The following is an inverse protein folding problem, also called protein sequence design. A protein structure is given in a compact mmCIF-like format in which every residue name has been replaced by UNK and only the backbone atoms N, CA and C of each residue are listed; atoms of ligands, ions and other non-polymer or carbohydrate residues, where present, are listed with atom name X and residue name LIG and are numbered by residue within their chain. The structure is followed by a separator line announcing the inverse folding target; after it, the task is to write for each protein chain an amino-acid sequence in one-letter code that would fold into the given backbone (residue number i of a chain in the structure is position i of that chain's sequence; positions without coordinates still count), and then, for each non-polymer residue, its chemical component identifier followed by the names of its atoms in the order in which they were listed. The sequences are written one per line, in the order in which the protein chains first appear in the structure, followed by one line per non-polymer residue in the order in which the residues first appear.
data_IF_994838946667
#
_entry.id   IF_994838946667
#
_cell.length_a   1.000
_cell.length_b   1.000
_cell.length_c   1.000
_cell.angle_alpha   90.00
_cell.angle_beta   90.00
_cell.angle_gamma   90.00
#
_symmetry.space_group_name_H-M   'P 1'
#
loop_
_entity.id
_entity.type
_entity.pdbx_description
1 polymer ?
#
# COMPACT_ATOMS: atom_id res chain seq x y z
N UNK A 1 5.66 -7.46 -22.03
CA UNK A 1 4.28 -7.60 -22.82
C UNK A 1 3.99 -6.83 -23.55
N UNK A 2 3.38 -7.25 -24.53
CA UNK A 2 2.64 -6.85 -26.03
C UNK A 2 1.49 -6.91 -25.84
N UNK A 3 0.57 -5.46 -25.86
CA UNK A 3 -1.16 -5.15 -26.46
C UNK A 3 -1.42 -5.06 -27.38
N UNK A 4 -2.04 -5.55 -27.83
CA UNK A 4 -3.30 -5.70 -29.62
C UNK A 4 -4.38 -5.33 -29.01
N UNK A 5 -5.00 -4.04 -29.38
CA UNK A 5 -6.03 -3.55 -29.17
C UNK A 5 -7.31 -4.02 -29.44
N UNK A 6 -6.69 -4.63 -30.94
CA UNK A 6 -7.80 -4.62 -32.28
C UNK A 6 -8.21 -6.10 -31.46
N UNK A 7 -7.64 -7.21 -31.14
CA UNK A 7 -7.95 -8.37 -30.50
C UNK A 7 -8.33 -8.71 -29.38
N UNK A 8 -7.73 -7.69 -28.82
CA UNK A 8 -7.81 -8.03 -27.17
C UNK A 8 -6.49 -8.84 -26.50
N UNK A 9 -5.50 -8.75 -27.36
CA UNK A 9 -4.26 -10.01 -27.19
C UNK A 9 -3.21 -9.28 -26.32
N UNK A 10 -2.63 -10.42 -25.29
CA UNK A 10 -1.66 -9.92 -24.41
C UNK A 10 -1.20 -10.98 -24.73
N UNK A 11 0.15 -10.33 -24.69
CA UNK A 11 1.40 -11.36 -24.69
C UNK A 11 2.54 -11.23 -23.56
N UNK A 12 2.93 -12.36 -22.70
CA UNK A 12 4.11 -11.78 -22.05
C UNK A 12 5.34 -12.67 -22.40
N UNK A 13 6.41 -11.83 -21.99
CA UNK A 13 7.66 -12.41 -22.58
C UNK A 13 8.07 -13.37 -21.38
N UNK A 14 8.67 -14.60 -21.58
CA UNK A 14 9.25 -15.36 -20.92
C UNK A 14 9.15 -15.23 -19.63
N UNK A 15 9.93 -13.74 -19.35
CA UNK A 15 10.14 -13.76 -18.09
C UNK A 15 9.61 -13.71 -16.89
N UNK A 16 8.31 -13.29 -17.43
CA UNK A 16 6.58 -12.72 -16.69
C UNK A 16 6.11 -14.47 -16.68
N UNK A 17 6.37 -15.00 -17.47
CA UNK A 17 5.66 -16.13 -17.45
C UNK A 17 5.90 -16.88 -17.24
N UNK A 18 7.31 -16.97 -16.16
CA UNK A 18 8.07 -18.37 -15.09
C UNK A 18 8.11 -17.27 -13.40
N UNK A 19 8.32 -16.46 -13.77
CA UNK A 19 8.21 -15.72 -12.38
C UNK A 19 6.71 -15.33 -11.77
N UNK A 20 5.77 -14.52 -12.74
CA UNK A 20 4.76 -14.10 -12.47
C UNK A 20 3.79 -15.70 -12.54
N UNK A 21 4.13 -16.51 -13.08
CA UNK A 21 3.27 -17.34 -13.48
C UNK A 21 2.07 -17.37 -13.97
N UNK A 22 2.35 -16.40 -15.14
CA UNK A 22 0.86 -15.85 -16.32
C UNK A 22 1.35 -16.91 -17.32
N UNK A 23 0.06 -16.87 -18.18
CA UNK A 23 -0.41 -17.49 -19.53
C UNK A 23 0.50 -16.98 -20.41
N UNK A 24 1.19 -17.44 -21.01
CA UNK A 24 2.17 -16.87 -22.32
C UNK A 24 1.32 -15.50 -23.33
N UNK A 25 0.18 -16.44 -23.18
CA UNK A 25 -1.24 -15.32 -24.27
C UNK A 25 -2.14 -14.93 -23.28
N UNK A 26 -2.93 -14.33 -23.44
CA UNK A 26 -4.59 -14.02 -22.76
C UNK A 26 -4.89 -12.99 -23.78
N UNK A 27 -6.43 -13.06 -23.61
CA UNK A 27 -7.37 -12.31 -24.42
C UNK A 27 -8.05 -11.38 -22.93
N UNK A 28 -8.03 -10.02 -23.00
CA UNK A 28 -8.91 -9.20 -22.20
C UNK A 28 -9.66 -8.46 -22.68
N UNK A 29 -11.08 -8.83 -22.10
CA UNK A 29 -11.13 -8.81 -20.76
C UNK A 29 -11.30 -10.20 -20.07
N UNK A 30 -12.02 -11.13 -21.01
CA UNK A 30 -12.29 -12.66 -20.82
C UNK A 30 -10.92 -13.45 -19.97
N UNK A 31 -9.90 -13.14 -20.06
CA UNK A 31 -8.96 -14.03 -19.06
C UNK A 31 -8.12 -13.05 -18.26
N UNK A 32 -8.44 -12.32 -17.64
CA UNK A 32 -8.17 -11.11 -16.85
C UNK A 32 -7.68 -11.75 -15.19
N UNK A 33 -8.75 -13.03 -15.08
CA UNK A 33 -8.63 -13.98 -13.63
C UNK A 33 -7.12 -14.37 -13.94
N UNK A 34 -6.17 -14.99 -15.24
CA UNK A 34 -5.32 -15.65 -15.27
C UNK A 34 -4.50 -14.37 -15.69
N UNK A 35 -4.46 -13.22 -15.35
CA UNK A 35 -3.38 -12.40 -15.75
C UNK A 35 -2.16 -12.16 -14.80
N UNK A 36 -2.82 -12.24 -13.41
CA UNK A 36 -2.34 -11.79 -12.13
C UNK A 36 -2.30 -10.74 -11.86
N UNK A 37 -3.24 -9.88 -13.18
CA UNK A 37 -3.74 -8.69 -12.41
C UNK A 37 -5.19 -8.38 -11.92
N UNK A 38 -5.18 -7.64 -10.94
CA UNK A 38 -6.45 -6.81 -10.79
C UNK A 38 -7.38 -5.85 -11.88
N UNK A 39 -8.59 -6.22 -11.73
CA UNK A 39 -9.70 -5.04 -12.45
C UNK A 39 -9.48 -3.85 -12.65
N UNK A 40 -8.12 -2.95 -11.42
CA UNK A 40 -8.08 -1.85 -11.09
C UNK A 40 -6.12 -1.95 -11.35
N UNK A 41 -5.53 -2.29 -11.93
CA UNK A 41 -4.23 -2.82 -12.39
C UNK A 41 -4.98 -2.26 -13.68
N UNK A 42 -5.67 -3.23 -14.49
CA UNK A 42 -5.98 -2.59 -15.64
C UNK A 42 -6.49 -1.15 -16.34
N UNK A 43 -7.12 -0.84 -15.33
CA UNK A 43 -8.21 0.63 -15.51
C UNK A 43 -7.00 1.81 -15.34
N UNK A 44 -5.78 1.20 -14.40
CA UNK A 44 -4.60 2.16 -14.10
C UNK A 44 -3.56 1.84 -15.64
N UNK A 45 -3.55 1.05 -15.84
CA UNK A 45 -2.75 1.05 -16.86
C UNK A 45 -3.58 1.54 -18.18
N UNK A 46 -4.76 1.57 -18.56
CA UNK A 46 -5.45 1.87 -19.46
C UNK A 46 -5.67 3.14 -19.27
N UNK A 47 -5.84 3.83 -18.41
CA UNK A 47 -5.74 5.67 -17.78
C UNK A 47 -4.10 6.08 -18.06
N UNK A 48 -3.92 5.49 -17.66
CA UNK A 48 -2.03 6.11 -18.52
C UNK A 48 -1.91 5.60 -19.95
N UNK A 49 -2.09 5.07 -20.47
CA UNK A 49 -2.23 4.76 -22.23
C UNK A 49 -3.43 5.87 -22.98
N UNK A 50 -4.42 6.00 -22.28
CA UNK A 50 -5.29 6.85 -22.72
C UNK A 50 -4.75 8.39 -22.46
N UNK A 51 -3.94 8.60 -21.96
CA UNK A 51 -3.25 9.73 -21.85
C UNK A 51 -2.27 10.24 -22.46
N UNK A 52 -1.65 9.06 -23.32
CA UNK A 52 -0.50 9.05 -24.95
C UNK A 52 -0.80 9.78 -25.82
N UNK A 53 -0.22 10.15 -26.83
CA UNK A 53 -0.55 10.78 -28.02
C UNK A 53 0.96 9.94 -28.81
N UNK A 54 0.56 10.26 -30.40
CA UNK A 54 1.08 9.78 -31.19
C UNK A 54 2.67 10.13 -30.70
N UNK A 55 2.90 11.24 -30.63
CA UNK A 55 4.02 12.20 -30.76
C UNK A 55 4.44 12.00 -29.05
N UNK A 56 3.37 11.73 -28.18
CA UNK A 56 4.09 11.35 -26.82
C UNK A 56 3.64 10.22 -26.54
N UNK A 57 4.17 9.37 -26.64
CA UNK A 57 3.67 8.00 -26.78
C UNK A 57 4.00 6.95 -25.83
N UNK A 58 4.96 7.58 -24.68
CA UNK A 58 5.33 7.12 -23.50
C UNK A 58 5.21 7.50 -22.20
N UNK A 59 4.29 6.89 -21.06
CA UNK A 59 4.02 6.81 -20.09
C UNK A 59 4.62 6.02 -19.14
N UNK A 60 5.05 5.94 -17.93
CA UNK A 60 4.84 5.30 -16.70
C UNK A 60 4.05 5.25 -15.45
N UNK A 61 3.70 3.96 -14.66
CA UNK A 61 3.54 3.80 -13.80
C UNK A 61 4.23 3.03 -13.03
N UNK A 62 3.85 3.28 -11.22
CA UNK A 62 4.43 1.86 -10.39
C UNK A 62 3.27 1.43 -10.04
N UNK A 63 3.37 -0.59 -9.95
CA UNK A 63 2.52 -0.97 -9.35
C UNK A 63 3.17 -2.21 -8.98
N UNK A 64 2.21 -2.90 -7.83
CA UNK A 64 3.15 -4.28 -7.59
C UNK A 64 2.43 -5.17 -8.28
N UNK A 65 3.44 -5.91 -9.29
CA UNK A 65 3.39 -7.39 -9.64
C UNK A 65 3.77 -8.03 -8.95
N UNK A 66 2.85 -9.90 -8.98
CA UNK A 66 3.26 -11.18 -8.27
C UNK A 66 4.50 -11.82 -9.33
N UNK A 67 5.87 -11.97 -8.24
CA UNK A 67 6.96 -12.21 -8.76
C UNK A 67 7.33 -13.56 -8.01
N UNK A 68 7.43 -14.49 -7.97
CA UNK A 68 7.90 -15.52 -7.67
C UNK A 68 6.76 -16.17 -6.39
N UNK A 69 5.35 -15.98 -5.90
CA UNK A 69 4.66 -15.54 -4.97
C UNK A 69 4.59 -14.85 -4.11
N UNK A 70 5.48 -13.70 -4.35
CA UNK A 70 5.35 -12.19 -3.58
C UNK A 70 4.89 -11.28 -4.22
N UNK A 71 4.54 -10.15 -3.52
CA UNK A 71 4.21 -8.62 -4.63
C UNK A 71 5.38 -7.82 -4.24
N UNK A 72 5.85 -7.32 -5.53
CA UNK A 72 7.07 -6.76 -5.32
C UNK A 72 6.60 -5.63 -6.18
N UNK A 73 7.12 -4.14 -6.38
CA UNK A 73 6.91 -2.77 -6.72
C UNK A 73 7.62 -2.94 -8.20
N UNK A 74 7.34 -2.33 -8.84
CA UNK A 74 8.29 -2.34 -10.22
C UNK A 74 7.61 -1.23 -10.94
N UNK A 75 8.45 -0.54 -12.02
CA UNK A 75 8.27 0.68 -12.37
C UNK A 75 7.75 0.11 -13.81
N UNK A 76 6.76 0.30 -14.27
CA UNK A 76 6.36 0.06 -15.63
C UNK A 76 6.12 1.10 -16.79
N UNK A 77 7.30 1.07 -17.40
CA UNK A 77 6.97 1.94 -18.99
C UNK A 77 6.29 1.67 -20.41
N UNK A 78 5.29 2.30 -20.55
CA UNK A 78 4.43 1.94 -21.24
C UNK A 78 4.56 3.04 -22.73
N UNK A 79 4.96 1.99 -23.71
CA UNK A 79 4.44 3.19 -25.04
C UNK A 79 3.33 2.05 -25.70
N UNK A 80 2.82 3.57 -26.58
CA UNK A 80 1.48 3.47 -27.20
C UNK A 80 2.09 2.66 -28.68
N UNK A 81 1.17 2.18 -29.20
CA UNK A 81 1.51 1.95 -30.77
C UNK A 81 0.08 2.78 -31.22
N UNK A 82 0.70 3.33 -32.74
CA UNK A 82 -0.14 4.08 -33.27
C UNK A 82 -0.16 3.91 -34.82
N UNK A 83 -0.76 4.10 -35.26
CA UNK A 83 -1.06 3.64 -36.76
C UNK A 83 -0.33 4.95 -37.59
N UNK A 84 -0.01 4.86 -38.72
CA UNK A 84 0.41 5.93 -39.50
C UNK A 84 -0.80 6.64 -40.17
N UNK A 85 -1.98 5.70 -40.09
CA UNK A 85 -2.89 6.99 -40.78
C UNK A 85 -3.35 7.98 -40.61
N UNK A 86 -4.17 9.05 -41.23
CA UNK A 86 -4.45 10.12 -40.79
C UNK A 86 -6.02 10.13 -41.09
N UNK A 87 -6.22 10.84 -39.51
CA UNK A 87 -5.98 10.30 -38.25
C UNK A 87 -5.43 9.32 -37.62
N UNK A 88 -4.59 9.56 -36.99
CA UNK A 88 -3.89 8.09 -36.40
C UNK A 88 -4.82 7.32 -35.26
N UNK A 89 -5.05 6.07 -35.22
CA UNK A 89 -5.27 5.62 -34.46
C UNK A 89 -4.82 4.70 -33.26
N UNK A 90 -5.70 3.99 -32.61
CA UNK A 90 -4.42 3.40 -31.55
C UNK A 90 -4.56 2.11 -31.70
N UNK A 91 -3.42 1.68 -31.97
CA UNK A 91 -2.99 0.08 -32.69
C UNK A 91 -2.62 -1.47 -31.40
N UNK A 92 -1.85 -0.69 -30.13
CA UNK A 92 -1.88 -1.11 -28.98
C UNK A 92 -0.77 -0.90 -28.17
N UNK A 93 -0.36 -1.10 -27.02
CA UNK A 93 1.10 -0.71 -26.23
C UNK A 93 2.19 -1.87 -26.24
N UNK A 94 3.27 -1.51 -25.58
CA UNK A 94 4.36 -2.32 -25.07
C UNK A 94 4.80 -2.18 -23.62
N UNK A 95 4.80 -2.78 -22.97
CA UNK A 95 4.85 -2.52 -21.26
C UNK A 95 6.65 -3.41 -21.49
N UNK A 96 7.57 -2.29 -20.39
CA UNK A 96 8.45 -3.24 -19.62
C UNK A 96 8.44 -2.72 -18.11
N UNK A 97 8.44 -3.99 -17.38
CA UNK A 97 8.39 -4.08 -16.09
C UNK A 97 10.10 -4.23 -15.35
N UNK A 98 10.11 -3.61 -14.81
CA UNK A 98 11.65 -3.03 -13.96
C UNK A 98 11.08 -3.08 -12.23
N UNK A 99 11.85 -4.13 -12.09
CA UNK A 99 12.04 -4.12 -10.85
C UNK A 99 12.46 -2.69 -9.86
N UNK A 100 11.92 -2.29 -9.19
CA UNK A 100 12.26 -0.96 -8.02
C UNK A 100 13.25 -0.98 -7.12
N UNK A 101 13.99 -2.58 -7.08
CA UNK A 101 14.85 -2.64 -6.41
C UNK A 101 16.42 -2.79 -6.43
N UNK A 102 16.31 -2.12 -8.19
CA UNK A 102 18.09 -2.03 -8.56
C UNK A 102 17.61 -0.72 -8.47
N UNK A 103 16.70 0.18 -8.23
CA UNK A 103 17.07 1.62 -8.03
C UNK A 103 16.98 1.19 -5.90
N UNK A 104 17.05 0.15 -5.67
CA UNK A 104 16.37 0.02 -4.06
C UNK A 104 17.42 0.88 -3.31
N UNK A 105 18.26 0.77 -3.27
CA UNK A 105 19.53 0.72 -2.37
C UNK A 105 18.90 2.52 -1.56
N UNK A 106 19.40 3.40 -3.04
CA UNK A 106 19.17 4.42 -2.80
C UNK A 106 17.31 4.88 -2.48
N UNK A 107 16.54 4.27 -3.06
CA UNK A 107 15.08 4.39 -2.71
C UNK A 107 14.57 3.98 -1.07
N UNK A 108 15.14 2.58 -0.78
CA UNK A 108 14.99 2.13 0.84
C UNK A 108 15.45 3.12 1.61
N UNK A 109 16.35 4.13 1.58
CA UNK A 109 16.93 4.79 2.16
C UNK A 109 16.11 5.87 2.21
N UNK A 110 14.98 6.32 1.12
CA UNK A 110 14.64 8.22 1.21
C UNK A 110 13.30 7.49 1.30
N UNK A 111 13.04 6.29 1.45
CA UNK A 111 11.59 5.76 1.42
C UNK A 111 11.23 5.25 2.78
N UNK A 112 11.86 4.89 3.72
CA UNK A 112 11.61 3.99 5.33
C UNK A 112 12.35 5.58 6.06
N UNK A 113 11.52 5.37 7.35
CA UNK A 113 11.80 5.95 8.78
C UNK A 113 12.82 5.68 9.16
N UNK A 114 13.50 6.02 9.62
CA UNK A 114 15.08 5.29 10.24
C UNK A 114 14.82 5.64 11.66
N UNK A 115 14.15 5.89 12.52
CA UNK A 115 13.46 5.12 13.37
C UNK A 115 12.65 3.22 13.50
N UNK A 116 11.92 3.94 12.54
CA UNK A 116 10.65 2.40 12.72
C UNK A 116 11.48 1.50 11.64
N UNK A 117 12.02 1.87 10.57
CA UNK A 117 11.81 0.96 9.01
C UNK A 117 10.28 0.64 8.54
N UNK A 118 9.57 1.59 9.32
CA UNK A 118 8.35 1.54 8.40
C UNK A 118 8.27 2.87 7.08
N UNK A 119 7.39 2.52 6.03
CA UNK A 119 7.76 3.58 5.10
C UNK A 119 6.99 5.15 5.95
N UNK A 120 7.58 5.82 5.26
CA UNK A 120 8.06 7.73 5.79
C UNK A 120 6.52 8.03 5.03
N UNK A 121 6.12 8.89 5.35
CA UNK A 121 5.04 9.88 5.02
C UNK A 121 5.53 9.77 3.54
N UNK A 122 6.49 10.77 3.46
CA UNK A 122 6.58 11.22 1.65
C UNK A 122 6.37 10.18 0.48
N UNK A 123 6.95 8.62 1.36
CA UNK A 123 6.50 7.88 0.09
C UNK A 123 5.45 7.26 -0.23
N UNK A 124 4.85 7.19 1.48
CA UNK A 124 3.03 7.23 0.85
C UNK A 124 2.11 8.41 0.29
N UNK A 125 2.65 9.56 0.50
CA UNK A 125 1.90 10.40 -0.42
C UNK A 125 2.00 10.47 -1.77
N UNK A 126 3.79 9.99 -2.02
CA UNK A 126 3.85 9.94 -3.77
C UNK A 126 3.88 8.83 -4.06
N UNK A 127 3.59 7.54 -3.64
CA UNK A 127 3.69 6.50 -4.50
C UNK A 127 2.25 5.36 -3.79
N UNK A 128 1.73 5.41 -2.54
CA UNK A 128 1.49 4.60 -1.95
C UNK A 128 -0.26 4.82 -2.01
N UNK A 129 -0.52 6.55 -1.81
CA UNK A 129 -1.33 7.04 -2.05
C UNK A 129 -2.05 6.61 -3.49
N UNK A 130 -1.69 6.71 -4.41
CA UNK A 130 -1.61 6.75 -5.89
C UNK A 130 -2.30 4.77 -6.07
N UNK A 131 -2.44 4.05 -5.32
CA UNK A 131 -3.06 2.75 -5.25
C UNK A 131 -4.51 2.91 -5.32
N UNK A 132 -4.93 4.08 -5.08
CA UNK A 132 -6.19 4.44 -5.12
C UNK A 132 -7.52 3.78 -4.58
N UNK A 133 -6.86 2.25 -3.88
CA UNK A 133 -8.37 1.45 -3.31
C UNK A 133 -7.17 0.68 -2.39
N UNK A 134 -7.70 0.56 -1.28
CA UNK A 134 -7.62 -0.72 0.05
C UNK A 134 -8.81 -1.38 0.29
N UNK A 135 -8.70 -2.76 0.92
CA UNK A 135 -9.85 -3.13 1.74
C UNK A 135 -10.30 -3.12 3.20
N UNK A 136 -9.21 -2.23 3.90
CA UNK A 136 -9.19 -2.01 4.53
C UNK A 136 -7.53 -0.40 5.20
N UNK A 137 -8.13 0.29 5.71
CA UNK A 137 -7.39 1.37 6.34
C UNK A 137 -7.39 1.24 7.85
N UNK A 138 -5.98 1.77 8.38
CA UNK A 138 -6.33 1.59 9.96
C UNK A 138 -5.34 2.86 10.23
N UNK A 139 -5.85 4.07 10.76
CA UNK A 139 -4.86 4.84 11.91
C UNK A 139 -4.51 4.48 13.30
N UNK A 140 -3.09 4.47 13.59
CA UNK A 140 -2.76 3.79 15.01
C UNK A 140 -1.98 5.37 15.50
N UNK A 141 -2.31 5.22 16.67
CA UNK A 141 -1.40 6.56 17.95
C UNK A 141 -1.48 6.18 18.66
N UNK A 142 -0.25 5.93 19.53
CA UNK A 142 0.48 6.25 20.71
C UNK A 142 -0.44 6.82 21.87
N UNK A 143 -0.70 6.14 22.57
CA UNK A 143 -1.76 6.95 23.86
C UNK A 143 -0.51 7.37 25.05
N UNK A 144 -0.89 8.89 25.38
CA UNK A 144 -0.08 9.40 25.76
C UNK A 144 1.39 9.83 25.55
N UNK A 145 1.87 9.78 24.29
CA UNK A 145 3.05 9.55 23.92
C UNK A 145 3.64 11.10 24.44
N UNK A 146 3.34 12.13 24.48
CA UNK A 146 3.81 13.23 25.14
C UNK A 146 4.21 12.96 26.58
N UNK A 147 3.38 12.24 27.21
CA UNK A 147 3.79 12.35 28.77
C UNK A 147 5.30 11.28 29.17
N UNK A 148 5.24 9.99 28.07
CA UNK A 148 6.22 8.97 27.52
C UNK A 148 7.28 9.95 27.80
N UNK A 149 7.73 11.16 26.20
CA UNK A 149 8.97 11.70 26.25
C UNK A 149 8.89 12.92 27.48
N UNK A 150 7.78 13.52 27.77
CA UNK A 150 8.18 14.72 28.99
C UNK A 150 8.60 13.40 30.38
N UNK A 151 7.97 12.65 30.62
CA UNK A 151 8.61 11.91 31.77
C UNK A 151 9.99 11.34 31.76
N UNK A 152 10.51 10.20 30.50
CA UNK A 152 11.53 9.80 30.48
C UNK A 152 12.22 9.80 29.83
N UNK A 153 11.81 11.09 28.83
CA UNK A 153 13.02 11.76 28.36
C UNK A 153 13.12 11.08 26.60
N UNK A 154 13.43 12.04 25.72
CA UNK A 154 13.52 11.62 24.73
C UNK A 154 14.05 10.20 23.39
N UNK A 155 15.10 9.50 24.88
CA UNK A 155 15.20 8.05 24.43
C UNK A 155 14.29 7.33 24.74
N UNK A 156 13.99 7.55 25.67
CA UNK A 156 12.58 6.29 25.94
C UNK A 156 11.76 6.69 25.10
N UNK A 157 11.16 8.07 24.26
CA UNK A 157 10.42 7.98 23.24
C UNK A 157 10.59 7.37 21.90
N UNK A 158 11.94 7.36 21.79
CA UNK A 158 11.71 7.28 20.87
C UNK A 158 12.48 5.20 20.49
N UNK A 159 12.86 4.86 21.90
CA UNK A 159 12.57 3.44 22.05
C UNK A 159 11.17 2.85 21.97
N UNK A 160 10.23 3.28 22.60
CA UNK A 160 9.31 3.48 22.92
C UNK A 160 8.07 3.28 21.11
N UNK A 161 8.35 4.46 20.23
CA UNK A 161 7.94 4.36 18.92
C UNK A 161 8.60 3.37 18.33
N UNK A 162 10.06 2.58 18.10
CA UNK A 162 10.49 1.86 17.63
C UNK A 162 9.97 0.68 17.89
N UNK A 163 9.84 0.11 19.20
CA UNK A 163 9.06 -1.00 19.70
C UNK A 163 7.72 -1.33 19.22
N UNK A 164 6.87 -0.12 19.20
CA UNK A 164 5.64 0.10 18.81
C UNK A 164 5.65 -0.82 17.27
N UNK A 165 6.50 0.17 16.51
CA UNK A 165 6.39 -0.39 15.00
C UNK A 165 6.84 -1.40 14.39
N UNK A 166 7.93 -2.08 15.69
CA UNK A 166 8.55 -3.64 15.34
C UNK A 166 7.16 -4.53 16.14
N UNK A 167 6.16 -4.23 17.02
CA UNK A 167 5.18 -4.98 17.14
C UNK A 167 4.13 -4.98 16.39
N UNK A 168 3.75 -3.93 16.11
CA UNK A 168 3.25 -3.33 14.42
C UNK A 168 3.25 -4.27 12.97
N UNK A 169 4.68 -4.25 12.80
CA UNK A 169 5.19 -4.75 11.77
C UNK A 169 5.11 -6.72 11.74
N UNK A 170 5.33 -6.84 12.60
CA UNK A 170 4.85 -8.43 13.36
C UNK A 170 3.37 -8.95 13.16
N UNK A 171 2.38 -8.08 13.08
CA UNK A 171 1.08 -8.36 12.88
C UNK A 171 0.66 -8.41 11.22
N UNK A 172 1.45 -7.93 10.57
CA UNK A 172 1.07 -7.00 8.91
C UNK A 172 1.61 -8.06 8.32
N UNK A 173 1.43 -8.70 6.75
CA UNK A 173 1.82 -9.39 6.07
C UNK A 173 3.22 -8.08 5.19
N UNK A 174 4.14 -8.76 5.00
CA UNK A 174 5.74 -7.63 4.37
C UNK A 174 4.77 -7.68 3.00
N UNK A 175 4.10 -8.70 2.14
CA UNK A 175 3.78 -8.89 0.64
C UNK A 175 2.52 -8.17 0.27
N UNK A 176 1.46 -7.85 1.14
CA UNK A 176 0.62 -7.08 0.77
C UNK A 176 -0.26 -6.13 1.30
N UNK A 177 0.66 -5.69 2.61
CA UNK A 177 0.28 -5.09 3.62
C UNK A 177 1.33 -3.24 3.53
N UNK A 178 1.36 -2.25 4.03
CA UNK A 178 2.18 -1.25 3.90
C UNK A 178 1.74 -0.78 5.39
N UNK A 179 3.02 -1.03 6.58
CA UNK A 179 2.86 0.00 7.59
C UNK A 179 3.70 1.38 7.06
N UNK A 180 3.03 1.96 7.43
CA UNK A 180 3.09 3.99 7.14
C UNK A 180 3.67 4.95 8.65
N UNK A 181 4.66 5.19 9.08
CA UNK A 181 4.94 6.11 9.97
C UNK A 181 4.37 7.42 9.39
N UNK A 182 3.33 7.88 9.65
CA UNK A 182 1.95 8.93 9.23
C UNK A 182 2.54 10.39 9.70
N UNK A 183 2.77 10.57 11.26
CA UNK A 183 3.34 11.22 11.96
C UNK A 183 4.15 10.94 12.91
N UNK A 184 4.40 11.91 13.95
CA UNK A 184 5.19 11.48 15.28
C UNK A 184 5.40 10.16 16.14
N UNK A 185 3.87 10.15 16.45
CA UNK A 185 3.71 8.92 17.25
C UNK A 185 2.22 8.07 16.60
N UNK A 186 2.34 8.60 15.18
CA UNK A 186 0.87 8.09 14.34
C UNK A 186 1.61 7.33 13.53
N UNK A 187 0.89 6.45 12.90
CA UNK A 187 1.18 4.89 12.04
C UNK A 187 -0.31 4.86 11.28
N UNK A 188 -0.04 4.62 10.00
CA UNK A 188 -1.22 4.21 9.15
C UNK A 188 -1.06 2.75 7.85
N UNK A 189 -1.83 2.03 8.61
CA UNK A 189 -1.85 0.31 7.76
C UNK A 189 -3.10 0.68 6.77
N UNK A 190 -2.30 0.05 5.57
CA UNK A 190 -3.17 -0.39 4.45
C UNK A 190 -2.87 -1.76 4.12
N UNK A 191 -4.42 -2.26 3.86
CA UNK A 191 -4.21 -3.76 3.67
C UNK A 191 -5.10 -3.76 2.80
N UNK A 192 -4.59 -4.79 1.82
CA UNK A 192 -5.06 -5.56 0.36
C UNK A 192 -5.13 -6.83 0.69
N UNK A 193 -6.48 -7.59 0.08
CA UNK A 193 -7.12 -8.88 0.08
C UNK A 193 -7.40 -9.23 2.01
N UNK A 194 -8.13 -8.29 2.33
CA UNK A 194 -8.18 -8.79 3.60
C UNK A 194 -9.73 -8.45 4.35
N UNK A 195 -10.30 -9.59 4.24
CA UNK A 195 -11.40 -9.79 5.22
C UNK A 195 -12.72 -9.13 6.05
N UNK A 196 -13.56 -8.35 6.56
CA UNK A 196 -14.09 -7.70 7.49
C UNK A 196 -13.29 -8.49 8.78
N UNK A 197 -13.87 -9.65 8.89
CA UNK A 197 -13.24 -10.40 10.24
C UNK A 197 -11.99 -10.51 10.25
N UNK A 198 -11.62 -10.69 9.21
CA UNK A 198 -9.98 -10.38 9.81
C UNK A 198 -8.64 -9.27 10.32
N UNK A 199 -9.69 -8.50 9.31
CA UNK A 199 -9.31 -6.98 9.70
C UNK A 199 -9.40 -6.56 11.27
N UNK A 200 -10.72 -6.53 11.38
CA UNK A 200 -11.04 -6.68 12.91
C UNK A 200 -10.11 -7.30 13.86
N UNK A 201 -10.01 -8.58 13.41
CA UNK A 201 -9.07 -9.25 14.20
C UNK A 201 -7.76 -8.88 14.20
N UNK A 202 -7.12 -8.58 13.36
CA UNK A 202 -5.88 -7.66 13.33
C UNK A 202 -5.86 -6.95 13.99
N UNK A 203 -6.47 -5.48 13.63
CA UNK A 203 -6.53 -4.79 14.85
C UNK A 203 -6.61 -4.43 15.98
N UNK A 204 -7.28 -5.57 16.55
CA UNK A 204 -7.30 -6.18 18.22
C UNK A 204 -6.19 -7.03 18.33
N UNK A 205 -5.32 -7.72 17.34
CA UNK A 205 -3.99 -8.41 17.70
C UNK A 205 -3.00 -6.73 17.49
N UNK A 206 -2.95 -6.50 16.70
CA UNK A 206 -2.11 -4.64 16.88
C UNK A 206 -2.30 -4.24 18.36
N UNK A 207 -3.42 -4.06 18.82
CA UNK A 207 -3.74 -3.18 19.96
C UNK A 207 -2.87 -4.14 21.31
N UNK A 208 -3.81 -5.38 21.41
CA UNK A 208 -3.06 -6.12 22.60
C UNK A 208 -1.42 -6.52 22.28
N UNK A 209 -1.27 -6.28 20.90
CA UNK A 209 0.50 -6.53 21.12
C UNK A 209 1.04 -5.42 21.98
N UNK A 210 0.71 -3.97 21.53
CA UNK A 210 1.30 -3.02 21.80
C UNK A 210 1.07 -3.03 23.94
N UNK A 211 0.20 -3.01 24.01
CA UNK A 211 -0.55 -3.21 25.69
C UNK A 211 0.70 -4.44 26.40
N UNK A 212 1.11 -5.33 25.52
CA UNK A 212 1.91 -6.68 25.84
C UNK A 212 3.03 -5.76 26.25
N UNK A 213 3.34 -5.26 25.65
CA UNK A 213 5.25 -4.51 25.65
C UNK A 213 5.55 -4.34 26.81
N UNK A 214 7.22 -4.82 27.26
CA UNK A 214 7.11 -4.92 28.23
C UNK A 214 8.83 -4.20 28.15
N UNK A 215 9.12 -2.57 28.52
CA UNK A 215 10.52 -2.43 28.38
C UNK A 215 11.48 -2.36 29.38
N UNK A 216 12.62 -2.82 29.31
CA UNK A 216 13.52 -3.62 29.96
C UNK A 216 14.44 -2.91 30.86
N UNK A 217 14.77 -1.41 30.36
CA UNK A 217 15.19 -0.55 30.46
C UNK A 217 13.89 0.61 31.39
N UNK A 218 12.30 0.75 31.19
CA UNK A 218 11.65 1.16 31.86
C UNK A 218 10.59 0.70 32.46
N UNK A 219 10.50 -0.28 33.31
CA UNK A 219 9.62 -1.73 34.16
C UNK A 219 8.55 -0.61 34.68
N UNK A 220 8.19 0.48 35.04
CA UNK A 220 6.81 0.97 34.83
C UNK A 220 6.33 1.44 34.02
N UNK A 221 7.05 1.72 32.48
CA UNK A 221 6.17 2.58 31.53
C UNK A 221 5.37 1.34 30.84
N UNK A 222 4.10 1.51 30.89
CA UNK A 222 3.08 0.72 30.04
C UNK A 222 3.14 1.79 28.74
N UNK A 223 2.94 0.61 27.69
CA UNK A 223 2.43 1.46 26.00
C UNK A 223 1.25 0.86 25.60
N UNK A 224 -0.03 2.11 25.23
CA UNK A 224 -1.07 1.61 24.37
C UNK A 224 -1.39 2.57 23.48
N UNK A 225 -2.32 2.09 22.43
CA UNK A 225 -2.88 2.84 21.17
C UNK A 225 -3.89 2.52 21.02
N UNK A 226 -4.55 3.48 20.68
CA UNK A 226 -5.92 3.88 19.66
C UNK A 226 -5.64 3.64 18.46
N UNK A 227 -6.81 3.02 18.33
CA UNK A 227 -6.97 2.18 16.56
C UNK A 227 -8.29 2.90 16.05
N UNK A 228 -8.25 3.51 15.02
CA UNK A 228 -9.27 3.94 14.15
C UNK A 228 -9.37 3.17 12.92
N UNK A 229 -10.03 2.79 11.97
CA UNK A 229 -10.13 1.75 11.49
C UNK A 229 -11.55 1.91 10.24
N UNK A 230 -11.43 1.82 9.11
CA UNK A 230 -12.56 0.98 7.82
C UNK A 230 -12.13 0.05 7.27
N UNK A 231 -13.03 -0.86 6.78
CA UNK A 231 -12.81 -2.23 6.64
C UNK A 231 -14.03 -2.10 5.01
N UNK A 232 -13.57 -2.99 4.01
CA UNK A 232 -14.04 -2.94 2.70
C UNK A 232 -13.49 -1.96 1.76
N UNK A 233 -13.40 -2.51 0.14
CA UNK A 233 -13.30 -1.74 -0.76
C UNK A 233 -12.99 -0.32 -0.95
N UNK A 234 -11.84 0.30 -0.52
CA UNK A 234 -12.46 1.78 -0.11
C UNK A 234 -11.61 2.87 -1.01
N UNK A 235 -11.49 3.57 -1.14
CA UNK A 235 -10.52 4.82 -1.86
C UNK A 235 -9.80 5.42 -0.26
N UNK A 236 -8.57 5.44 -0.73
CA UNK A 236 -7.32 5.43 0.06
C UNK A 236 -7.62 6.60 0.87
N UNK A 237 -8.19 8.20 0.36
CA UNK A 237 -8.09 9.42 0.97
C UNK A 237 -9.14 9.29 1.62
N UNK A 238 -10.40 9.08 0.92
CA UNK A 238 -11.58 8.93 2.15
C UNK A 238 -11.85 8.47 3.03
N UNK A 239 -11.47 6.96 2.85
CA UNK A 239 -11.00 5.90 3.99
C UNK A 239 -9.85 6.60 5.16
N UNK A 240 -9.03 7.03 4.96
CA UNK A 240 -8.13 8.02 5.86
C UNK A 240 -8.47 8.93 6.96
N UNK A 241 -9.77 9.79 6.31
CA UNK A 241 -10.69 10.93 6.74
C UNK A 241 -11.70 10.29 7.89
N UNK A 242 -12.31 8.84 7.26
CA UNK A 242 -13.00 8.08 8.14
C UNK A 242 -12.22 7.80 9.34
N UNK A 243 -10.91 6.89 9.10
CA UNK A 243 -10.28 6.51 9.99
C UNK A 243 -9.67 7.31 10.90
N UNK A 244 -9.51 8.40 10.38
CA UNK A 244 -8.94 9.73 11.57
C UNK A 244 -9.74 10.03 12.60
N UNK A 245 -11.04 10.16 12.22
CA UNK A 245 -12.61 10.53 12.66
C UNK A 245 -12.61 9.30 14.19
N UNK A 246 -12.44 8.27 13.89
CA UNK A 246 -12.47 6.70 14.33
C UNK A 246 -11.29 6.86 15.44
N UNK A 247 -10.01 6.96 15.07
CA UNK A 247 -9.37 7.37 15.98
C UNK A 247 -9.07 8.44 17.24
N UNK A 248 -9.93 9.72 16.50
CA UNK A 248 -10.46 10.88 17.22
C UNK A 248 -10.92 10.32 18.33
N UNK A 249 -12.41 9.65 18.15
CA UNK A 249 -13.39 9.08 19.14
C UNK A 249 -12.56 7.92 19.98
N UNK A 250 -11.71 7.38 19.57
CA UNK A 250 -10.77 6.46 20.22
C UNK A 250 -10.18 6.89 21.09
N UNK A 251 -9.20 7.68 21.34
CA UNK A 251 -8.58 8.28 22.04
C UNK A 251 -9.37 8.97 23.33
N UNK A 252 -10.76 9.21 23.23
CA UNK A 252 -11.83 9.48 24.26
C UNK A 252 -11.65 8.68 25.41
N UNK A 253 -11.45 7.19 24.61
CA UNK A 253 -11.84 5.70 26.22
C UNK A 253 -10.12 5.40 26.08
N UNK A 254 -9.65 5.43 25.10
CA UNK A 254 -8.15 4.90 24.89
C UNK A 254 -7.98 3.64 24.71
N UNK A 255 -7.12 2.86 24.21
CA UNK A 255 -6.27 1.62 24.17
C UNK A 255 -7.55 0.33 24.14
N UNK A 256 -7.94 0.99 22.70
CA UNK A 256 -9.10 0.34 22.35
C UNK A 256 -9.30 0.66 20.47
N UNK A 257 -9.97 -0.17 20.02
CA UNK A 257 -10.39 -0.18 18.28
C UNK A 257 -11.75 0.48 18.19
N UNK A 258 -12.19 1.70 17.41
CA UNK A 258 -13.15 1.96 16.64
C UNK A 258 -12.85 1.37 15.01
N UNK A 259 -14.35 0.59 14.82
CA UNK A 259 -13.81 0.46 13.05
C UNK A 259 -15.27 0.33 12.91
N UNK A 260 -15.10 0.35 11.38
CA UNK A 260 -16.66 0.73 10.72
C UNK A 260 -16.14 0.11 8.92
N UNK A 261 -17.72 -0.40 8.87
CA UNK A 261 -17.26 -0.16 7.44
C UNK A 261 -17.12 1.00 6.10
N UNK A 262 -16.66 0.77 5.12
CA UNK A 262 -16.52 2.41 4.60
C UNK A 262 -17.92 2.70 4.30
N UNK A 263 -18.16 3.41 4.11
CA UNK A 263 -19.55 4.21 3.23
C UNK A 263 -18.96 5.59 2.44
N UNK A 264 -19.41 5.30 1.27
CA UNK A 264 -19.26 6.97 0.68
C UNK A 264 -19.90 7.70 1.22
N UNK A 265 -19.23 8.66 1.67
CA UNK A 265 -19.99 10.21 1.85
C UNK A 265 -20.86 10.27 0.78
N UNK A 266 -21.85 11.25 1.16
CA UNK A 266 -22.74 12.20 -0.08
C UNK A 266 -23.02 13.09 -0.30
#
# INVERSE_FOLDING_TARGET
MDYDDTTGLVRFYPWAVEHMKVPAELHLPEDIDKSGFTQEDIRRIQKALRATTRTHPNTELSMLLPVDGELHWHRIALRSIWSEDDPPFYLGAVAQATPVEELCDYHREVSRDMLTHAYNRSFFESQLLQLMEADGVLMLDLDHFGAVSGTYGRQAGDLAIRTVAGAVSACVRSSSDALVRYGDDEFLLLFHHIPAHIFAQRAEEIRASVEAIRLTDYPDLRLTVSLGGVYGTCPIEPAIAQAETLLHDAKQTRNCCLLRQYTEEK
#
